data_IF_607619181556
#
_entry.id   IF_607619181556
#
_cell.length_a   1.000
_cell.length_b   1.000
_cell.length_c   1.000
_cell.angle_alpha   90.00
_cell.angle_beta   90.00
_cell.angle_gamma   90.00
#
_symmetry.space_group_name_H-M   'P 1'
#
loop_
_entity.id
_entity.type
_entity.pdbx_description
1 polymer ?
#
# COMPACT_ATOMS: atom_id res chain seq x y z
N UNK A 1 -42.05 41.80 -10.49
CA UNK A 1 -41.82 41.25 -9.26
C UNK A 1 -41.78 39.48 -9.90
N UNK A 2 -43.27 39.60 -10.49
CA UNK A 2 -43.09 37.53 -11.04
C UNK A 2 -42.08 37.24 -11.85
N UNK A 3 -41.61 37.92 -12.60
CA UNK A 3 -40.36 37.38 -13.47
C UNK A 3 -39.80 37.34 -12.75
N UNK A 4 -38.80 38.02 -11.16
CA UNK A 4 -37.55 38.16 -10.54
C UNK A 4 -37.95 36.67 -9.95
N UNK A 5 -38.97 36.42 -9.22
CA UNK A 5 -39.51 34.85 -8.86
C UNK A 5 -39.00 33.88 -9.30
N UNK A 6 -39.76 34.01 -10.55
CA UNK A 6 -39.41 33.09 -11.56
C UNK A 6 -38.36 32.24 -12.00
N UNK A 7 -37.53 33.59 -12.19
CA UNK A 7 -36.02 32.99 -12.42
C UNK A 7 -35.02 32.74 -11.20
N UNK A 8 -35.68 32.96 -10.00
CA UNK A 8 -34.75 33.00 -8.56
C UNK A 8 -35.42 31.29 -8.39
N UNK A 9 -36.63 31.16 -8.51
CA UNK A 9 -37.41 29.72 -7.83
C UNK A 9 -36.84 28.93 -9.78
N UNK A 10 -35.85 29.21 -10.86
CA UNK A 10 -35.53 27.83 -11.93
C UNK A 10 -34.02 27.79 -11.49
N UNK A 11 -33.27 29.11 -11.03
CA UNK A 11 -31.98 29.11 -10.43
C UNK A 11 -31.91 27.74 -9.14
N UNK A 12 -32.79 27.94 -8.46
CA UNK A 12 -33.14 26.89 -7.17
C UNK A 12 -32.92 25.57 -7.69
N UNK A 13 -33.74 25.50 -8.67
CA UNK A 13 -33.98 24.30 -8.96
C UNK A 13 -33.04 23.64 -9.78
N UNK A 14 -32.36 24.25 -10.92
CA UNK A 14 -30.57 23.92 -11.40
C UNK A 14 -29.98 23.68 -10.17
N UNK A 15 -30.24 23.89 -9.25
CA UNK A 15 -28.86 24.07 -7.76
C UNK A 15 -29.42 22.58 -7.01
N UNK A 16 -30.89 21.74 -6.99
CA UNK A 16 -31.22 21.45 -6.42
C UNK A 16 -30.46 20.07 -7.32
N UNK A 17 -30.76 20.11 -8.35
CA UNK A 17 -30.82 18.57 -9.88
C UNK A 17 -29.20 18.90 -9.57
N UNK A 18 -27.98 19.61 -9.10
CA UNK A 18 -26.28 19.56 -9.14
C UNK A 18 -26.23 18.94 -7.67
N UNK A 19 -26.73 18.20 -6.65
CA UNK A 19 -26.80 17.35 -5.86
C UNK A 19 -26.82 15.74 -6.33
N UNK A 20 -25.54 15.53 -7.27
CA UNK A 20 -25.06 14.65 -7.60
C UNK A 20 -25.11 13.46 -6.63
N UNK A 21 -25.73 12.58 -6.56
CA UNK A 21 -25.19 11.00 -5.90
C UNK A 21 -24.13 10.95 -5.27
N UNK A 22 -23.20 11.63 -4.60
CA UNK A 22 -22.26 10.90 -4.21
C UNK A 22 -22.28 9.54 -3.74
N UNK A 23 -22.22 8.60 -4.45
CA UNK A 23 -22.51 7.33 -4.31
C UNK A 23 -21.17 6.75 -3.75
N UNK A 24 -21.15 6.72 -2.56
CA UNK A 24 -19.85 5.79 -2.30
C UNK A 24 -19.21 4.97 -2.87
N UNK A 25 -18.44 4.97 -3.86
CA UNK A 25 -17.64 3.95 -4.52
C UNK A 25 -17.56 2.44 -3.22
N UNK A 26 -17.96 1.43 -3.52
CA UNK A 26 -17.60 0.15 -2.61
C UNK A 26 -16.86 -1.20 -3.47
N UNK A 27 -15.90 -1.45 -2.86
CA UNK A 27 -15.09 -2.32 -3.07
C UNK A 27 -15.54 -3.86 -3.52
N UNK A 28 -16.30 -4.00 -4.80
CA UNK A 28 -16.89 -5.11 -5.07
C UNK A 28 -15.43 -6.63 -5.73
N UNK A 29 -14.68 -6.23 -6.08
CA UNK A 29 -12.88 -7.08 -6.04
C UNK A 29 -12.42 -6.33 -5.42
N UNK A 30 -11.66 -7.48 -5.66
CA UNK A 30 -10.11 -6.75 -4.89
C UNK A 30 -8.96 -7.88 -5.93
N UNK A 31 -7.99 -6.79 -7.03
CA UNK A 31 -7.38 -7.49 -7.92
C UNK A 31 -5.11 -7.21 -7.15
N UNK A 32 -4.46 -7.97 -7.30
CA UNK A 32 -3.29 -8.12 -6.63
C UNK A 32 -2.30 -8.19 -8.18
N UNK A 33 -1.82 -7.11 -8.10
CA UNK A 33 -0.19 -7.08 -9.41
C UNK A 33 0.77 -7.26 -8.85
N UNK A 34 1.88 -7.84 -9.46
CA UNK A 34 3.25 -7.62 -9.14
C UNK A 34 3.94 -8.55 -8.45
N UNK A 35 3.10 -8.82 -7.34
CA UNK A 35 3.49 -10.13 -6.11
C UNK A 35 4.18 -11.19 -7.04
N UNK A 36 5.66 -11.50 -6.15
CA UNK A 36 5.84 -12.88 -6.57
C UNK A 36 6.19 -14.01 -5.51
N UNK A 37 6.06 -13.47 -4.31
CA UNK A 37 6.53 -14.53 -3.17
C UNK A 37 5.75 -15.37 -2.27
N UNK A 38 5.06 -13.51 -2.28
CA UNK A 38 3.54 -13.05 -1.05
C UNK A 38 2.67 -13.51 -2.45
N UNK A 39 1.58 -14.12 -1.27
CA UNK A 39 0.42 -14.30 -2.13
C UNK A 39 -0.66 -13.06 -2.11
N UNK A 40 -1.35 -13.29 -3.01
CA UNK A 40 -2.99 -11.96 -2.91
C UNK A 40 -3.46 -12.33 -1.76
N UNK A 41 -3.53 -13.16 -0.99
CA UNK A 41 -4.70 -13.59 0.54
C UNK A 41 -3.75 -12.93 1.20
N UNK A 42 -2.11 -13.35 1.01
CA UNK A 42 -1.47 -12.62 2.36
C UNK A 42 -1.14 -10.96 2.18
N UNK A 43 -1.50 -10.20 0.93
CA UNK A 43 -1.38 -9.22 0.66
C UNK A 43 -2.97 -8.38 1.17
N UNK A 44 -3.80 -8.82 0.76
CA UNK A 44 -5.08 -8.52 1.16
C UNK A 44 -5.31 -8.63 2.98
N UNK A 45 -4.67 -9.59 3.61
CA UNK A 45 -4.67 -9.41 4.95
C UNK A 45 -3.89 -8.68 5.52
N UNK A 46 -2.65 -8.15 4.47
CA UNK A 46 -1.53 -7.02 5.36
C UNK A 46 -2.48 -5.55 4.71
N UNK A 47 -2.77 -5.61 3.58
CA UNK A 47 -3.81 -4.54 3.78
C UNK A 47 -4.84 -3.88 4.18
N UNK A 48 -5.55 -5.52 5.03
CA UNK A 48 -6.75 -4.68 5.57
C UNK A 48 -7.69 -4.31 4.43
N UNK A 49 -7.87 -4.78 3.62
CA UNK A 49 -8.89 -4.16 2.67
C UNK A 49 -10.10 -5.16 2.50
N UNK A 50 -11.29 -4.74 2.48
CA UNK A 50 -12.40 -5.84 2.36
C UNK A 50 -13.70 -5.70 1.26
N UNK A 51 -13.57 -6.48 0.53
CA UNK A 51 -15.49 -6.72 -0.30
C UNK A 51 -16.56 -5.78 0.34
N UNK A 52 -17.43 -5.44 -0.26
CA UNK A 52 -18.19 -4.65 0.41
C UNK A 52 -18.13 -3.31 1.49
N UNK A 53 -16.78 -2.99 1.77
CA UNK A 53 -16.06 -2.05 2.16
C UNK A 53 -16.21 -0.40 1.30
N UNK A 54 -16.09 0.61 1.91
CA UNK A 54 -16.50 2.20 0.99
C UNK A 54 -14.94 2.11 0.23
N UNK A 55 -14.96 2.87 -0.55
CA UNK A 55 -13.31 3.20 -1.35
C UNK A 55 -13.27 4.46 -1.17
N UNK A 56 -13.43 5.30 -0.01
CA UNK A 56 -13.10 6.21 0.26
C UNK A 56 -11.35 6.62 -0.12
N UNK A 57 -11.24 7.98 -0.33
CA UNK A 57 -9.77 8.32 -0.36
C UNK A 57 -8.88 7.94 1.13
N UNK A 58 -9.32 7.80 2.21
CA UNK A 58 -9.00 7.90 3.26
C UNK A 58 -9.19 6.34 3.35
N UNK A 59 -9.58 5.35 3.05
CA UNK A 59 -9.92 4.14 3.48
C UNK A 59 -8.48 3.59 2.27
N UNK A 60 -8.72 4.37 1.02
CA UNK A 60 -7.56 3.37 0.02
C UNK A 60 -5.94 3.94 0.84
N UNK A 61 -5.62 5.62 1.28
CA UNK A 61 -4.39 5.53 1.79
C UNK A 61 -4.22 4.80 3.42
N UNK A 62 -5.25 4.47 3.36
CA UNK A 62 -4.98 3.16 4.88
C UNK A 62 -4.34 2.22 4.55
N UNK A 63 -5.00 1.31 3.06
CA UNK A 63 -4.52 0.16 2.32
C UNK A 63 -2.92 0.13 2.47
N UNK A 64 -2.77 1.61 1.55
CA UNK A 64 -1.50 1.70 1.00
C UNK A 64 -0.37 1.66 2.15
N UNK A 65 -0.77 2.16 3.18
CA UNK A 65 -0.20 2.78 4.72
C UNK A 65 0.62 1.32 4.92
N UNK A 66 -0.79 0.37 5.71
CA UNK A 66 -0.47 -0.92 6.20
C UNK A 66 0.41 -1.49 5.27
N UNK A 67 0.22 -1.75 3.93
CA UNK A 67 1.45 -2.51 2.93
C UNK A 67 2.62 -2.10 3.09
N UNK A 68 2.50 -0.47 2.57
CA UNK A 68 4.31 -0.09 3.29
C UNK A 68 5.16 -0.32 4.92
N UNK A 69 4.02 -0.43 5.78
CA UNK A 69 4.08 -0.86 7.06
C UNK A 69 4.78 -2.57 7.37
N UNK A 70 4.55 -2.89 6.33
CA UNK A 70 5.45 -4.38 6.61
C UNK A 70 6.47 -4.27 6.09
N UNK A 71 7.07 -3.39 5.60
CA UNK A 71 8.71 -3.36 5.02
C UNK A 71 8.75 -4.52 3.91
N UNK A 72 7.79 -5.48 2.99
CA UNK A 72 8.20 -6.33 2.41
C UNK A 72 7.93 -5.49 1.12
N UNK A 73 7.43 -4.67 0.50
CA UNK A 73 7.24 -3.91 -0.09
C UNK A 73 8.25 -2.75 -1.02
N UNK A 74 8.77 -2.44 -1.55
CA UNK A 74 9.51 -1.46 -2.31
C UNK A 74 8.71 -0.50 -2.61
N UNK A 75 7.81 -0.60 -3.15
CA UNK A 75 6.58 -0.10 -4.30
C UNK A 75 5.16 -0.22 -3.98
N UNK A 76 4.17 0.70 -3.37
CA UNK A 76 2.87 -0.08 -3.72
C UNK A 76 1.95 1.25 -3.96
N UNK A 77 0.96 1.03 -4.76
CA UNK A 77 -0.14 2.00 -5.32
C UNK A 77 -1.25 1.03 -5.18
N UNK A 78 -2.28 1.82 -4.32
CA UNK A 78 -3.54 1.48 -4.99
C UNK A 78 -4.61 2.39 -4.92
N UNK A 79 -5.66 1.88 -6.05
CA UNK A 79 -6.59 2.62 -6.66
C UNK A 79 -7.92 1.35 -6.96
N UNK A 80 -9.01 2.37 -6.92
CA UNK A 80 -10.57 2.08 -7.43
C UNK A 80 -10.30 2.29 -8.66
N UNK A 81 -10.57 1.17 -9.78
CA UNK A 81 -11.57 1.29 -10.74
C UNK A 81 -12.69 -0.02 -11.09
N UNK A 82 -13.70 0.63 -11.14
CA UNK A 82 -14.96 -0.01 -11.76
C UNK A 82 -15.42 -0.88 -10.42
N UNK A 83 -14.95 -0.16 -9.14
CA UNK A 83 -15.64 -1.35 -7.83
C UNK A 83 -14.68 -1.79 -7.80
N UNK A 84 -13.36 -2.47 -8.40
CA UNK A 84 -12.42 -3.28 -8.33
C UNK A 84 -11.13 -2.44 -7.66
N UNK A 85 -10.37 -2.52 -6.36
CA UNK A 85 -9.69 -2.39 -6.02
C UNK A 85 -8.47 -3.00 -6.25
N UNK A 86 -7.72 -2.57 -7.25
CA UNK A 86 -6.69 -2.78 -7.69
C UNK A 86 -5.29 -2.41 -6.91
N UNK A 87 -4.43 -3.54 -6.51
CA UNK A 87 -3.41 -3.06 -5.46
C UNK A 87 -2.14 -3.64 -6.73
N UNK A 88 -1.33 -2.42 -6.54
CA UNK A 88 0.02 -3.07 -7.44
C UNK A 88 1.38 -3.13 -6.50
N UNK A 89 1.85 -3.91 -6.35
CA UNK A 89 3.09 -4.11 -5.40
C UNK A 89 4.65 -4.73 -6.25
N UNK A 90 5.39 -4.12 -5.56
CA UNK A 90 7.08 -4.34 -5.44
C UNK A 90 7.64 -4.89 -4.81
N UNK A 91 7.66 -6.15 -4.76
CA UNK A 91 8.23 -6.92 -3.38
C UNK A 91 9.46 -6.52 -3.23
N UNK A 92 10.28 -6.14 -1.90
CA UNK A 92 11.89 -5.70 -1.15
C UNK A 92 12.24 -7.29 -1.82
N UNK A 93 13.43 -6.89 -2.22
CA UNK A 93 14.40 -8.64 -2.42
C UNK A 93 14.80 -9.03 -0.75
N UNK A 94 15.04 -10.13 -0.70
CA UNK A 94 15.64 -10.97 0.68
C UNK A 94 16.82 -10.43 0.22
N UNK A 95 17.67 -11.21 1.76
CA UNK A 95 18.79 -11.31 1.80
C UNK A 95 18.90 -12.98 2.16
N UNK A 96 19.62 -13.86 1.23
CA UNK A 96 19.13 -15.30 1.40
C UNK A 96 20.16 -15.61 2.58
N UNK A 97 21.42 -15.24 2.28
CA UNK A 97 22.65 -15.56 3.07
C UNK A 97 23.30 -14.55 3.38
N UNK A 98 23.74 -14.17 4.87
CA UNK A 98 25.34 -13.14 5.10
C UNK A 98 26.50 -13.90 4.93
N UNK A 99 27.36 -14.29 4.30
CA UNK A 99 28.78 -14.99 4.35
C UNK A 99 30.05 -13.85 4.64
N UNK A 100 30.73 -14.15 5.94
CA UNK A 100 31.28 -13.86 6.65
C UNK A 100 33.10 -14.13 6.17
N UNK A 101 33.39 -13.86 5.20
CA UNK A 101 34.90 -14.31 4.84
C UNK A 101 35.98 -13.39 5.55
N UNK A 102 36.98 -15.07 5.98
CA UNK A 102 38.41 -14.06 6.67
C UNK A 102 37.78 -14.19 7.73
N UNK A 103 36.90 -14.44 8.57
CA UNK A 103 36.90 -15.00 10.21
C UNK A 103 37.32 -15.99 10.62
N UNK A 104 38.44 -16.38 10.64
CA UNK A 104 39.12 -17.45 11.32
C UNK A 104 38.36 -18.32 12.40
N UNK A 105 37.91 -17.50 13.70
CA UNK A 105 37.96 -17.79 14.66
C UNK A 105 36.31 -17.33 15.10
N UNK A 106 35.70 -18.46 15.84
CA UNK A 106 34.18 -17.85 15.80
C UNK A 106 34.05 -17.03 17.03
N UNK A 107 35.15 -16.78 17.70
CA UNK A 107 34.77 -15.57 18.98
C UNK A 107 34.52 -14.40 18.05
N UNK A 108 34.86 -14.20 17.01
CA UNK A 108 34.77 -12.68 16.46
C UNK A 108 33.59 -13.05 15.61
N UNK A 109 32.82 -13.62 15.56
CA UNK A 109 31.72 -13.86 14.59
C UNK A 109 30.60 -13.04 15.40
N UNK A 110 30.44 -13.50 16.37
CA UNK A 110 29.52 -13.06 17.54
C UNK A 110 29.24 -11.47 17.23
N UNK A 111 30.33 -11.06 17.84
CA UNK A 111 30.64 -9.31 18.05
C UNK A 111 29.97 -8.93 16.54
N UNK A 112 30.92 -9.32 15.75
CA UNK A 112 30.09 -8.80 13.71
C UNK A 112 28.96 -9.29 13.40
N UNK A 113 28.41 -10.14 13.83
CA UNK A 113 26.91 -10.50 13.56
C UNK A 113 25.65 -9.79 14.38
N UNK A 114 26.41 -9.57 15.71
CA UNK A 114 25.55 -8.38 16.44
C UNK A 114 25.56 -7.16 15.81
N UNK A 115 26.76 -6.39 15.56
CA UNK A 115 26.87 -5.19 14.77
C UNK A 115 26.32 -4.65 13.49
N UNK A 116 26.47 -5.85 12.70
CA UNK A 116 26.25 -5.73 11.13
C UNK A 116 24.51 -5.71 10.66
N UNK A 117 23.65 -4.77 10.57
CA UNK A 117 22.56 -4.70 9.97
C UNK A 117 22.51 -5.97 8.74
N UNK A 118 22.62 -6.26 8.11
CA UNK A 118 23.09 -7.11 7.01
C UNK A 118 22.48 -8.73 7.71
N UNK A 119 20.89 -9.29 7.80
CA UNK A 119 20.66 -10.02 8.98
C UNK A 119 20.12 -11.47 7.20
N UNK A 120 20.21 -12.84 7.39
CA UNK A 120 19.57 -13.62 6.53
C UNK A 120 18.09 -13.42 6.95
N UNK A 121 17.72 -13.57 5.82
CA UNK A 121 15.86 -13.75 5.38
C UNK A 121 15.36 -12.77 5.56
N UNK A 122 16.31 -11.47 5.94
CA UNK A 122 15.80 -9.85 6.33
C UNK A 122 15.42 -8.92 4.98
N UNK A 123 14.83 -8.74 4.64
CA UNK A 123 14.61 -7.37 3.48
C UNK A 123 15.46 -6.69 3.29
N UNK A 124 16.09 -6.76 1.77
CA UNK A 124 17.29 -5.74 1.43
C UNK A 124 17.01 -4.37 1.08
N UNK A 125 17.82 -3.35 2.08
CA UNK A 125 17.62 -2.33 1.68
C UNK A 125 18.77 -1.33 1.02
N UNK A 126 18.70 -1.04 0.30
CA UNK A 126 20.00 -0.32 -0.10
C UNK A 126 20.99 0.59 0.50
N UNK A 127 20.00 1.54 1.60
CA UNK A 127 21.20 1.74 2.90
C UNK A 127 21.36 1.57 3.82
N UNK A 128 20.87 -0.39 3.77
CA UNK A 128 21.61 -1.04 4.95
C UNK A 128 22.98 -1.35 4.44
N UNK A 129 23.09 -1.66 2.96
CA UNK A 129 24.31 -2.07 2.39
C UNK A 129 25.43 -0.94 2.35
N UNK A 130 24.64 0.51 2.38
CA UNK A 130 26.01 1.66 2.56
C UNK A 130 26.34 1.73 3.97
N UNK A 131 25.37 1.34 5.27
CA UNK A 131 25.58 1.56 6.50
C UNK A 131 26.82 0.38 7.08
N UNK A 132 27.07 -0.86 5.98
CA UNK A 132 27.91 -2.23 6.46
C UNK A 132 29.00 -1.86 5.55
N UNK A 133 29.22 -1.03 4.75
CA UNK A 133 30.76 -0.91 4.46
C UNK A 133 31.36 -0.14 5.31
#
# INVERSE_FOLDING_TARGET
>A
MLKIIIKVTFIFFIILFKINNLYAEIIEEIQINGNQRISDKTIILFSKAKINSKASEENLNFYLKNLYETDFFNDVSVKLENNTLIINVREEPIIQNVLYIGVKANKFLDPIKNVTKLKDRSSFKDYIFLEDK
#
